data_IF_604644716474
#
_entry.id   IF_604644716474
#
_cell.length_a   1.000
_cell.length_b   1.000
_cell.length_c   1.000
_cell.angle_alpha   90.00
_cell.angle_beta   90.00
_cell.angle_gamma   90.00
#
_symmetry.space_group_name_H-M   'P 1'
#
loop_
_entity.id
_entity.type
_entity.pdbx_description
1 polymer ?
#
# COMPACT_ATOMS: atom_id res chain seq x y z
N UNK A 1 -5.51 4.22 -13.78
CA UNK A 1 -4.28 4.88 -12.30
C UNK A 1 -3.56 3.22 -11.88
N UNK A 2 -2.51 3.65 -11.08
CA UNK A 2 -1.67 3.01 -10.15
C UNK A 2 -1.33 3.70 -9.05
N UNK A 3 -0.96 2.73 -8.05
CA UNK A 3 -0.65 3.08 -6.67
C UNK A 3 0.67 2.59 -6.28
N UNK A 4 1.66 3.73 -5.68
CA UNK A 4 2.55 3.53 -4.70
C UNK A 4 2.26 3.12 -3.70
N UNK A 5 3.20 2.36 -2.63
CA UNK A 5 2.92 2.06 -1.69
C UNK A 5 3.97 2.27 -0.60
N UNK A 6 4.48 2.50 0.07
CA UNK A 6 5.64 2.97 0.76
C UNK A 6 6.11 2.48 2.34
N UNK A 7 6.64 1.75 2.63
CA UNK A 7 6.81 1.27 3.88
C UNK A 7 7.89 1.93 4.66
N UNK A 8 8.36 2.46 5.93
CA UNK A 8 9.13 2.92 6.21
C UNK A 8 9.60 2.74 7.58
N UNK A 9 10.64 1.55 8.25
CA UNK A 9 10.57 0.87 9.54
C UNK A 9 12.69 1.62 9.76
N UNK A 10 12.66 1.92 11.05
CA UNK A 10 13.65 2.44 12.16
C UNK A 10 14.34 1.17 12.76
N UNK A 11 13.44 0.04 12.69
CA UNK A 11 14.13 -1.22 13.26
C UNK A 11 14.32 -2.49 12.44
N UNK A 12 15.80 -2.49 12.26
CA UNK A 12 16.45 -3.79 11.22
C UNK A 12 15.55 -4.85 11.60
N UNK A 13 15.40 -5.70 10.03
CA UNK A 13 14.82 -7.08 10.01
C UNK A 13 13.33 -6.72 10.13
N UNK A 14 12.47 -5.83 10.65
CA UNK A 14 11.06 -5.42 10.93
C UNK A 14 10.21 -5.82 9.23
N UNK A 15 10.79 -4.93 8.17
CA UNK A 15 10.14 -4.92 6.70
C UNK A 15 10.29 -5.99 6.30
N UNK A 16 11.37 -7.15 6.11
CA UNK A 16 11.72 -7.92 5.89
C UNK A 16 10.75 -8.80 5.95
N UNK A 17 10.95 -9.33 7.32
CA UNK A 17 9.77 -10.16 8.34
C UNK A 17 8.23 -10.14 8.28
N UNK A 18 8.16 -8.54 8.00
CA UNK A 18 6.24 -8.87 8.00
C UNK A 18 6.18 -9.02 6.32
N UNK A 19 6.84 -8.67 5.16
CA UNK A 19 6.53 -9.24 3.96
C UNK A 19 6.87 -10.51 4.15
N UNK A 20 7.52 -11.41 4.31
CA UNK A 20 8.23 -12.66 4.53
C UNK A 20 6.52 -13.01 5.17
N UNK A 21 6.01 -12.75 6.24
CA UNK A 21 4.70 -13.30 6.80
C UNK A 21 3.69 -12.92 5.99
N UNK A 22 3.48 -11.51 5.31
CA UNK A 22 2.44 -11.37 4.14
C UNK A 22 2.47 -12.15 2.87
N UNK A 23 3.57 -12.20 2.47
CA UNK A 23 3.66 -13.39 1.21
C UNK A 23 3.60 -14.75 1.54
N UNK A 24 3.86 -15.20 3.02
CA UNK A 24 4.11 -15.91 3.23
C UNK A 24 5.13 -17.30 2.33
N UNK A 25 5.92 -17.06 2.18
CA UNK A 25 7.42 -16.98 1.70
C UNK A 25 9.09 -16.51 2.33
N UNK A 26 10.09 -17.35 1.82
CA UNK A 26 11.25 -16.56 2.02
C UNK A 26 11.65 -15.54 1.12
N UNK A 27 11.62 -14.27 1.56
CA UNK A 27 12.34 -13.06 0.72
C UNK A 27 13.94 -13.45 0.77
N UNK A 28 14.66 -12.82 -0.40
CA UNK A 28 15.97 -12.79 -0.29
C UNK A 28 16.52 -11.29 -0.68
N UNK A 29 16.39 -10.74 0.69
CA UNK A 29 16.04 -8.98 1.67
C UNK A 29 17.21 -8.81 2.36
N UNK A 30 18.00 -8.05 2.62
CA UNK A 30 18.63 -7.76 3.44
C UNK A 30 17.93 -7.59 4.27
N UNK A 31 18.54 -7.29 5.75
CA UNK A 31 17.75 -7.37 6.90
C UNK A 31 17.37 -5.63 7.27
N UNK A 32 18.59 -5.12 7.11
CA UNK A 32 19.40 -3.53 7.37
C UNK A 32 18.10 -2.61 6.11
N UNK A 33 17.21 -3.36 5.51
CA UNK A 33 16.21 -2.58 4.59
C UNK A 33 15.32 -1.65 5.23
N UNK A 34 15.29 0.01 5.83
CA UNK A 34 14.36 1.16 6.55
C UNK A 34 13.41 1.24 5.34
N UNK A 35 13.56 0.87 4.26
CA UNK A 35 12.54 1.51 3.26
C UNK A 35 12.07 0.65 2.00
N UNK A 36 10.62 0.22 1.72
CA UNK A 36 10.52 -0.97 0.77
C UNK A 36 9.32 0.45 -0.25
N UNK A 37 9.41 0.17 -1.11
CA UNK A 37 8.67 1.03 -2.02
C UNK A 37 8.08 0.00 -3.26
N UNK A 38 6.91 -0.51 -3.40
CA UNK A 38 6.03 -0.95 -4.81
C UNK A 38 5.09 -0.46 -5.57
N UNK A 39 4.76 -0.63 -6.59
CA UNK A 39 3.98 0.20 -7.68
C UNK A 39 3.21 -0.64 -7.74
N UNK A 40 1.78 -1.03 -7.31
CA UNK A 40 0.97 -1.68 -7.65
C UNK A 40 -0.26 -1.10 -9.24
N UNK A 41 0.29 -1.67 -10.08
CA UNK A 41 -0.48 -1.41 -11.40
C UNK A 41 -1.80 -1.85 -11.36
N UNK A 42 -2.35 -2.94 -10.45
CA UNK A 42 -3.55 -2.95 -10.36
C UNK A 42 -3.68 -2.44 -8.56
N UNK A 43 -4.77 -0.89 -8.32
CA UNK A 43 -4.62 -0.03 -6.97
C UNK A 43 -5.08 -1.70 -6.32
N UNK A 44 -6.23 -1.96 -6.73
CA UNK A 44 -7.33 -3.13 -5.32
C UNK A 44 -6.47 -4.08 -4.81
N UNK A 45 -5.22 -4.18 -5.42
CA UNK A 45 -4.06 -5.31 -5.14
C UNK A 45 -3.39 -4.56 -3.90
N UNK A 46 -3.73 -3.81 -3.87
CA UNK A 46 -2.47 -2.20 -3.02
C UNK A 46 -3.72 -2.25 -1.27
N UNK A 47 -4.85 -2.81 -1.50
CA UNK A 47 -5.63 -2.24 -0.34
C UNK A 47 -5.43 -3.54 0.65
N UNK A 48 -4.97 -4.92 0.33
CA UNK A 48 -4.81 -5.69 1.23
C UNK A 48 -3.54 -5.26 1.75
N UNK A 49 -2.63 -4.89 1.20
CA UNK A 49 -0.89 -4.69 1.65
C UNK A 49 -1.33 -3.57 2.82
N UNK A 50 -2.21 -2.00 2.85
CA UNK A 50 -2.03 -1.51 3.35
C UNK A 50 -3.40 -1.52 4.59
N UNK A 51 -4.47 -2.55 4.35
CA UNK A 51 -5.03 -3.00 5.86
C UNK A 51 -4.76 -3.59 6.30
N UNK A 52 -3.33 -4.86 5.75
CA UNK A 52 -2.72 -5.66 6.61
C UNK A 52 -1.49 -5.09 7.14
N UNK A 53 -0.64 -3.76 7.33
CA UNK A 53 0.08 -2.73 7.72
C UNK A 53 -0.72 -2.40 8.86
N UNK A 54 -1.45 -1.81 8.63
CA UNK A 54 -2.34 -1.03 9.77
C UNK A 54 -3.08 -1.88 10.60
N UNK A 55 -3.58 -3.05 10.42
CA UNK A 55 -4.30 -3.95 11.41
C UNK A 55 -3.10 -4.40 12.03
N UNK A 56 -1.93 -3.95 11.94
CA UNK A 56 -0.75 -4.82 12.54
C UNK A 56 -0.09 -3.55 13.47
N UNK A 57 -0.23 -2.52 12.72
CA UNK A 57 0.45 -1.08 13.42
C UNK A 57 0.67 -1.32 14.90
N UNK A 58 0.18 -1.55 16.07
CA UNK A 58 0.52 -1.92 16.85
C UNK A 58 1.69 -3.13 17.25
N UNK A 59 1.54 -4.14 16.06
CA UNK A 59 2.66 -5.00 16.52
C UNK A 59 4.14 -4.62 15.91
N UNK A 60 3.62 -3.42 14.82
CA UNK A 60 4.97 -3.20 13.86
C UNK A 60 5.30 -1.89 13.98
N UNK A 61 6.06 -1.04 14.16
CA UNK A 61 6.39 0.34 14.57
C UNK A 61 7.01 0.99 12.96
N UNK A 62 6.34 0.07 12.08
CA UNK A 62 6.46 0.69 10.65
C UNK A 62 5.30 2.01 10.09
N UNK A 63 5.86 2.80 9.22
CA UNK A 63 5.29 3.89 8.62
C UNK A 63 4.73 3.61 7.31
N UNK A 64 3.49 3.65 7.13
CA UNK A 64 2.95 3.80 5.39
C UNK A 64 2.76 4.79 4.79
N UNK A 65 2.60 5.06 3.89
CA UNK A 65 2.61 6.03 2.81
C UNK A 65 2.09 5.47 1.76
N UNK A 66 1.36 6.24 1.10
CA UNK A 66 0.70 5.86 -0.29
C UNK A 66 0.98 6.85 -1.41
N UNK A 67 0.87 6.97 -2.80
CA UNK A 67 0.63 7.91 -3.91
C UNK A 67 -0.01 6.94 -5.06
N UNK A 68 -1.19 7.69 -5.28
CA UNK A 68 -1.56 7.83 -6.47
C UNK A 68 -1.62 8.23 -7.61
N UNK A 69 -0.84 7.48 -8.88
CA UNK A 69 -0.48 8.26 -10.11
C UNK A 69 0.94 8.96 -9.71
N UNK A 70 0.86 10.42 -9.81
CA UNK A 70 2.40 11.28 -9.79
C UNK A 70 1.34 12.18 -8.94
N UNK A 71 0.16 11.99 -7.59
CA UNK A 71 -0.22 13.29 -7.05
C UNK A 71 0.88 13.38 -5.61
N UNK A 72 0.07 13.34 -4.86
CA UNK A 72 0.98 13.73 -3.05
C UNK A 72 0.88 12.29 -2.98
N UNK A 73 1.98 12.40 -1.42
CA UNK A 73 2.12 11.40 -0.90
C UNK A 73 1.44 11.45 0.51
N UNK A 74 0.74 10.21 0.78
CA UNK A 74 -0.43 10.67 1.97
C UNK A 74 0.28 9.67 3.24
N UNK A 75 0.06 9.86 4.32
CA UNK A 75 0.56 8.97 5.50
C UNK A 75 -1.28 8.39 5.63
N UNK A 76 -0.39 7.14 5.96
CA UNK A 76 -1.78 6.07 6.50
C UNK A 76 -1.32 5.61 7.43
N UNK A 77 -3.13 6.35 8.48
CA UNK A 77 -3.11 6.08 9.55
C UNK A 77 -4.45 5.03 9.83
N UNK A 78 -4.47 3.79 11.40
CA UNK A 78 -5.46 3.67 11.61
C UNK A 78 -6.34 4.63 11.16
N UNK A 79 -6.69 5.72 11.90
CA UNK A 79 -7.76 6.38 11.87
C UNK A 79 -8.03 7.17 9.72
N UNK A 80 -7.48 7.07 9.28
CA UNK A 80 -8.01 7.01 8.08
C UNK A 80 -7.81 6.25 6.80
N UNK A 81 -7.08 4.82 6.99
CA UNK A 81 -7.54 3.98 6.46
C UNK A 81 -8.41 3.19 5.57
N UNK A 82 -9.79 3.46 6.25
CA UNK A 82 -10.98 3.31 5.67
C UNK A 82 -10.98 4.28 4.93
N UNK A 83 -10.82 5.72 4.55
CA UNK A 83 -11.07 6.84 3.85
C UNK A 83 -10.29 6.67 2.69
N UNK A 84 -9.00 6.39 2.62
CA UNK A 84 -8.22 5.87 1.98
C UNK A 84 -8.64 5.00 0.85
N UNK A 85 -9.26 3.38 1.25
CA UNK A 85 -9.71 2.33 1.19
C UNK A 85 -10.48 3.32 0.15
N UNK A 86 -11.77 4.18 0.42
CA UNK A 86 -13.15 4.20 0.12
C UNK A 86 -12.62 5.45 -1.32
N UNK A 87 -11.49 6.18 -1.34
CA UNK A 87 -11.03 6.84 -1.94
C UNK A 87 -10.25 6.10 -3.26
N UNK A 88 -9.65 5.09 -2.70
CA UNK A 88 -9.20 4.24 -3.71
C UNK A 88 -10.07 3.45 -4.61
N UNK A 89 -11.13 2.77 -3.82
CA UNK A 89 -11.82 2.36 -4.81
C UNK A 89 -13.44 3.44 -5.74
N UNK A 90 -13.47 4.16 -4.79
CA UNK A 90 -14.06 5.31 -6.26
C UNK A 90 -13.40 5.87 -6.92
N UNK A 91 -12.06 6.13 -7.25
CA UNK A 91 -10.73 6.28 -8.23
C UNK A 91 -11.14 5.15 -9.34
N UNK A 92 -10.80 3.93 -8.97
CA UNK A 92 -10.88 2.96 -9.62
C UNK A 92 -12.02 2.75 -10.35
N UNK A 93 -13.32 2.62 -9.87
CA UNK A 93 -14.59 2.61 -10.26
C UNK A 93 -15.11 3.80 -10.96
N UNK A 94 -15.38 4.97 -10.97
CA UNK A 94 -14.68 6.12 -11.72
C UNK A 94 -14.32 6.33 -13.14
N UNK A 95 -12.60 5.89 -13.02
CA UNK A 95 -11.79 5.54 -13.80
C UNK A 95 -12.79 4.95 -14.89
N UNK A 96 -13.13 3.64 -14.67
CA UNK A 96 -13.64 2.31 -15.36
C UNK A 96 -14.65 2.67 -16.04
N UNK A 97 -15.24 3.73 -15.20
CA UNK A 97 -16.98 4.32 -15.81
C UNK A 97 -16.91 5.09 -16.96
N UNK A 98 -15.79 5.66 -16.91
CA UNK A 98 -14.93 6.63 -18.38
C UNK A 98 -14.58 5.99 -19.11
N UNK A 99 -13.77 4.62 -19.78
CA UNK A 99 -14.36 4.28 -20.40
C UNK A 99 -14.82 3.47 -21.17
N UNK A 100 -16.30 3.23 -20.02
CA UNK A 100 -16.94 2.56 -20.93
C UNK A 100 -18.02 3.31 -21.67
N UNK A 101 -18.04 4.81 -21.10
CA UNK A 101 -18.46 5.55 -22.11
C UNK A 101 -18.63 6.05 -23.13
N UNK A 102 -16.96 5.86 -23.57
CA UNK A 102 -16.85 6.39 -24.92
C UNK A 102 -16.46 5.44 -26.22
N UNK A 103 -17.02 4.21 -25.91
CA UNK A 103 -17.13 2.74 -26.83
C UNK A 103 -18.73 2.95 -27.21
N UNK A 104 -19.65 4.00 -27.49
CA UNK A 104 -20.76 4.30 -27.56
C UNK A 104 -21.03 5.40 -28.50
#
# INVERSE_FOLDING_TARGET
MYVTVNLLSQKPGEIKNFLQRFYQKELNMDSDVEQWIYVYNKPLEAIDMISTVIDNSDKHKMRLFIQVNKGDIHAVTYENCNDIIKALLYLYYNEAGTYASQEQ
#
